data_IF_235732952380
#
_entry.id   IF_235732952380
#
_cell.length_a   1.000
_cell.length_b   1.000
_cell.length_c   1.000
_cell.angle_alpha   90.00
_cell.angle_beta   90.00
_cell.angle_gamma   90.00
#
_symmetry.space_group_name_H-M   'P 1'
#
loop_
_entity.id
_entity.type
_entity.pdbx_description
1 polymer ?
#
# COMPACT_ATOMS: atom_id res chain seq x y z
N UNK A 1 -98.49 0.21 -42.70
CA UNK A 1 -98.00 0.95 -41.22
C UNK A 1 -99.11 0.41 -40.19
N UNK A 2 -98.48 -0.44 -39.64
CA UNK A 2 -99.78 -1.18 -38.62
C UNK A 2 -98.57 -2.30 -38.00
N UNK A 3 -97.96 -1.99 -36.33
CA UNK A 3 -97.69 -3.05 -35.97
C UNK A 3 -98.61 -4.24 -35.53
N UNK A 4 -98.49 -5.38 -34.93
CA UNK A 4 -98.98 -6.58 -34.25
C UNK A 4 -97.69 -7.42 -33.78
N UNK A 5 -96.90 -6.56 -32.79
CA UNK A 5 -96.42 -6.96 -31.44
C UNK A 5 -96.87 -7.21 -30.32
N UNK A 6 -98.28 -8.18 -30.67
CA UNK A 6 -99.21 -8.46 -29.58
C UNK A 6 -99.44 -9.68 -29.47
N UNK A 7 -99.86 -10.67 -28.31
CA UNK A 7 -99.74 -11.74 -28.02
C UNK A 7 -100.92 -12.31 -28.87
N UNK A 8 -100.76 -13.37 -29.34
CA UNK A 8 -102.03 -14.23 -29.94
C UNK A 8 -101.89 -15.87 -29.08
N UNK A 9 -103.07 -15.80 -29.07
CA UNK A 9 -102.96 -17.06 -27.37
C UNK A 9 -103.09 -18.44 -28.05
N UNK A 10 -103.55 -18.39 -29.96
CA UNK A 10 -103.76 -19.36 -30.70
C UNK A 10 -102.46 -19.53 -31.11
N UNK A 11 -101.23 -19.37 -31.30
CA UNK A 11 -100.04 -19.31 -31.79
C UNK A 11 -99.40 -20.69 -31.28
N UNK A 12 -99.75 -21.81 -31.29
CA UNK A 12 -98.82 -22.71 -30.52
C UNK A 12 -97.03 -22.57 -30.60
N UNK A 13 -96.33 -22.39 -31.79
CA UNK A 13 -95.58 -21.59 -32.40
C UNK A 13 -94.62 -20.77 -31.91
N UNK A 14 -95.43 -19.45 -31.64
CA UNK A 14 -94.93 -18.24 -31.30
C UNK A 14 -95.00 -18.62 -29.71
N UNK A 15 -95.84 -19.11 -29.29
CA UNK A 15 -95.53 -19.84 -27.64
C UNK A 15 -94.26 -20.49 -27.32
N UNK A 16 -93.95 -21.79 -28.31
CA UNK A 16 -92.90 -22.33 -27.84
C UNK A 16 -91.78 -21.55 -28.18
N UNK A 17 -91.31 -20.52 -28.69
CA UNK A 17 -90.36 -19.83 -29.54
C UNK A 17 -89.64 -18.96 -28.30
N UNK A 18 -91.05 -18.13 -27.83
CA UNK A 18 -90.82 -17.67 -26.23
C UNK A 18 -90.02 -18.55 -25.10
N UNK A 19 -90.58 -19.67 -24.88
CA UNK A 19 -90.33 -20.75 -24.35
C UNK A 19 -88.66 -20.93 -23.93
N UNK A 20 -88.41 -21.14 -25.53
CA UNK A 20 -87.07 -21.22 -26.08
C UNK A 20 -86.21 -19.73 -25.87
N UNK A 21 -86.52 -19.14 -25.81
CA UNK A 21 -85.84 -17.63 -25.91
C UNK A 21 -85.76 -17.00 -24.63
N UNK A 22 -87.17 -17.59 -23.40
CA UNK A 22 -86.62 -17.41 -22.33
C UNK A 22 -85.74 -18.38 -21.47
N UNK A 23 -85.07 -19.68 -21.86
CA UNK A 23 -84.96 -20.93 -21.27
C UNK A 23 -83.43 -20.29 -21.78
N UNK A 24 -83.01 -20.09 -23.14
CA UNK A 24 -81.71 -19.61 -23.52
C UNK A 24 -81.35 -18.06 -23.04
N UNK A 25 -81.78 -16.95 -23.24
CA UNK A 25 -81.33 -15.83 -22.04
C UNK A 25 -81.38 -16.68 -20.25
N UNK A 26 -82.43 -17.22 -20.15
CA UNK A 26 -81.91 -17.47 -18.53
C UNK A 26 -80.19 -18.21 -18.33
N UNK A 27 -80.34 -19.54 -19.43
CA UNK A 27 -78.84 -20.25 -19.61
C UNK A 27 -77.87 -19.46 -19.88
N UNK A 28 -77.81 -18.12 -20.88
CA UNK A 28 -77.04 -17.05 -21.31
C UNK A 28 -76.58 -16.20 -19.79
N UNK A 29 -77.33 -16.02 -19.55
CA UNK A 29 -77.19 -15.15 -17.86
C UNK A 29 -76.59 -16.10 -16.78
N UNK A 30 -77.08 -17.23 -16.27
CA UNK A 30 -75.88 -18.37 -15.90
C UNK A 30 -74.61 -18.17 -16.00
N UNK A 31 -74.34 -18.46 -17.59
CA UNK A 31 -73.25 -18.46 -18.39
C UNK A 31 -72.66 -17.30 -17.76
N UNK A 32 -73.05 -16.19 -18.16
CA UNK A 32 -72.76 -14.97 -17.88
C UNK A 32 -72.16 -14.62 -16.71
N UNK A 33 -72.53 -15.20 -15.51
CA UNK A 33 -72.47 -14.79 -14.63
C UNK A 33 -71.57 -15.96 -13.53
N UNK A 34 -71.49 -16.77 -14.49
CA UNK A 34 -70.20 -18.21 -13.74
C UNK A 34 -68.74 -17.59 -14.41
N UNK A 35 -69.12 -17.14 -15.80
CA UNK A 35 -67.73 -16.55 -15.96
C UNK A 35 -67.53 -15.47 -15.38
N UNK A 36 -68.31 -14.55 -14.53
CA UNK A 36 -67.57 -13.24 -14.22
C UNK A 36 -67.29 -13.80 -12.76
N UNK A 37 -67.31 -14.91 -12.51
CA UNK A 37 -66.94 -15.29 -11.03
C UNK A 37 -65.55 -15.43 -11.20
N UNK A 38 -64.85 -14.85 -9.86
CA UNK A 38 -63.53 -14.78 -9.21
C UNK A 38 -63.33 -16.65 -9.19
N UNK A 39 -64.04 -17.11 -8.77
CA UNK A 39 -63.76 -18.69 -9.13
C UNK A 39 -62.98 -19.15 -10.26
N UNK A 40 -64.34 -19.06 -11.41
CA UNK A 40 -63.53 -19.40 -12.46
C UNK A 40 -62.28 -18.92 -13.69
N UNK A 41 -62.49 -17.55 -12.75
CA UNK A 41 -61.15 -16.57 -13.27
C UNK A 41 -59.62 -17.61 -12.70
N UNK A 42 -59.75 -17.62 -11.30
CA UNK A 42 -58.82 -18.44 -10.90
C UNK A 42 -58.95 -20.09 -11.33
N UNK A 43 -60.05 -20.53 -11.57
CA UNK A 43 -59.74 -21.87 -12.12
C UNK A 43 -59.21 -21.90 -13.52
N UNK A 44 -59.51 -20.83 -14.24
CA UNK A 44 -58.50 -20.78 -15.73
C UNK A 44 -57.62 -20.60 -15.62
N UNK A 45 -56.85 -19.44 -14.57
CA UNK A 45 -55.71 -19.25 -14.42
C UNK A 45 -54.91 -20.58 -13.96
N UNK A 46 -55.58 -20.90 -12.62
CA UNK A 46 -54.54 -22.09 -12.58
C UNK A 46 -54.47 -22.82 -13.25
N UNK A 47 -55.44 -23.85 -14.46
CA UNK A 47 -55.37 -24.16 -15.19
C UNK A 47 -54.29 -24.08 -16.34
N UNK A 48 -54.35 -22.79 -16.69
CA UNK A 48 -52.92 -22.35 -17.95
C UNK A 48 -51.78 -22.30 -17.37
N UNK A 49 -51.44 -21.86 -15.85
CA UNK A 49 -50.28 -21.84 -15.08
C UNK A 49 -50.15 -23.49 -14.88
N UNK A 50 -50.58 -24.53 -14.70
CA UNK A 50 -50.29 -26.27 -15.14
C UNK A 50 -50.22 -26.51 -16.24
N UNK A 51 -50.80 -25.97 -17.46
CA UNK A 51 -50.34 -26.39 -18.82
C UNK A 51 -48.77 -25.33 -19.34
N UNK A 52 -48.47 -24.02 -18.56
CA UNK A 52 -47.45 -23.64 -19.15
C UNK A 52 -46.18 -24.28 -18.45
N UNK A 53 -46.12 -24.51 -17.39
CA UNK A 53 -45.46 -25.73 -16.32
C UNK A 53 -44.83 -26.56 -17.33
N UNK A 54 -46.14 -27.71 -17.15
CA UNK A 54 -46.19 -28.86 -18.36
C UNK A 54 -45.48 -28.94 -19.44
N UNK A 55 -45.46 -27.29 -20.07
CA UNK A 55 -44.86 -27.46 -21.51
C UNK A 55 -43.29 -26.95 -21.31
N UNK A 56 -42.69 -26.54 -20.20
CA UNK A 56 -41.86 -26.55 -19.68
C UNK A 56 -40.78 -27.32 -20.04
N UNK A 57 -40.81 -29.17 -19.78
CA UNK A 57 -40.05 -30.25 -20.00
C UNK A 57 -39.73 -29.95 -21.77
N UNK A 58 -40.71 -29.72 -22.54
CA UNK A 58 -41.11 -30.00 -24.02
C UNK A 58 -40.03 -28.79 -24.24
N UNK A 59 -40.19 -27.81 -24.17
CA UNK A 59 -38.82 -26.58 -24.42
C UNK A 59 -37.95 -26.76 -23.95
N UNK A 60 -37.10 -27.63 -22.57
CA UNK A 60 -35.78 -28.25 -22.76
C UNK A 60 -35.56 -29.00 -24.00
N UNK A 61 -36.32 -30.19 -24.12
CA UNK A 61 -36.30 -31.06 -24.68
C UNK A 61 -35.69 -30.68 -26.45
N UNK A 62 -36.84 -29.58 -27.01
CA UNK A 62 -36.80 -28.88 -27.80
C UNK A 62 -34.86 -28.27 -28.02
N UNK A 63 -34.57 -27.39 -27.14
CA UNK A 63 -33.80 -26.65 -27.00
C UNK A 63 -32.15 -27.93 -26.74
N UNK A 64 -32.30 -28.75 -26.30
CA UNK A 64 -31.45 -30.34 -25.84
C UNK A 64 -30.72 -30.49 -27.31
N UNK A 65 -32.24 -31.05 -28.25
CA UNK A 65 -32.17 -31.73 -29.27
C UNK A 65 -31.47 -30.35 -30.03
N UNK A 66 -31.92 -29.02 -30.30
CA UNK A 66 -31.39 -28.06 -31.37
C UNK A 66 -29.87 -28.19 -30.71
N UNK A 67 -29.01 -27.82 -29.73
CA UNK A 67 -27.96 -28.09 -29.04
C UNK A 67 -27.33 -29.27 -29.92
N UNK A 68 -27.82 -30.41 -29.70
CA UNK A 68 -27.20 -31.85 -30.36
C UNK A 68 -26.87 -31.54 -32.20
N UNK A 69 -28.06 -31.00 -32.40
CA UNK A 69 -28.08 -31.03 -33.68
C UNK A 69 -27.11 -30.06 -34.21
N UNK A 70 -26.78 -28.59 -33.72
CA UNK A 70 -25.75 -27.58 -33.85
C UNK A 70 -24.41 -27.89 -33.71
N UNK A 71 -24.28 -29.01 -32.92
CA UNK A 71 -23.02 -29.42 -32.36
C UNK A 71 -21.84 -30.78 -33.37
N UNK A 72 -23.02 -31.63 -33.91
CA UNK A 72 -23.32 -32.49 -35.17
C UNK A 72 -22.92 -31.41 -36.20
N UNK A 73 -23.22 -30.15 -36.65
CA UNK A 73 -22.94 -29.48 -37.32
C UNK A 73 -21.21 -28.94 -37.07
N UNK A 74 -20.79 -28.92 -36.03
CA UNK A 74 -19.41 -28.13 -35.31
C UNK A 74 -19.86 -26.73 -35.44
N UNK A 75 -21.69 -26.30 -35.02
CA UNK A 75 -21.82 -24.86 -34.60
C UNK A 75 -22.10 -24.81 -33.72
N UNK A 76 -21.61 -23.70 -32.58
CA UNK A 76 -21.99 -23.08 -31.44
C UNK A 76 -23.26 -23.18 -31.11
N UNK A 77 -23.72 -23.51 -30.14
CA UNK A 77 -25.00 -22.92 -29.47
C UNK A 77 -24.87 -21.81 -29.01
N UNK A 78 -26.35 -21.01 -28.89
CA UNK A 78 -26.55 -19.75 -28.21
C UNK A 78 -25.80 -19.52 -26.87
N UNK A 79 -26.08 -20.56 -26.09
CA UNK A 79 -25.71 -20.94 -24.56
C UNK A 79 -23.97 -20.37 -24.30
N UNK A 80 -23.45 -21.43 -25.32
CA UNK A 80 -21.91 -21.44 -25.84
C UNK A 80 -21.47 -19.75 -25.88
N UNK A 81 -21.82 -19.50 -26.89
CA UNK A 81 -21.33 -17.99 -27.13
C UNK A 81 -21.49 -16.45 -26.20
N UNK A 82 -22.86 -17.24 -25.77
CA UNK A 82 -23.03 -15.91 -24.12
C UNK A 82 -21.88 -16.29 -23.46
N UNK A 83 -21.80 -17.45 -23.43
CA UNK A 83 -20.63 -17.68 -22.40
C UNK A 83 -19.27 -17.27 -22.44
N UNK A 84 -18.94 -17.73 -24.11
CA UNK A 84 -17.66 -16.86 -24.29
C UNK A 84 -17.77 -15.44 -24.41
N UNK A 85 -18.71 -14.66 -24.86
CA UNK A 85 -18.82 -13.46 -24.84
C UNK A 85 -18.32 -13.19 -23.06
N UNK A 86 -18.91 -13.57 -22.05
CA UNK A 86 -18.84 -12.95 -21.11
C UNK A 86 -17.53 -13.28 -20.33
N UNK A 87 -16.63 -14.58 -20.97
CA UNK A 87 -15.50 -14.69 -20.65
C UNK A 87 -14.27 -13.62 -21.37
N UNK A 88 -14.65 -13.18 -22.44
CA UNK A 88 -14.13 -12.69 -23.12
C UNK A 88 -14.22 -10.67 -22.80
N UNK A 89 -15.48 -10.39 -22.19
CA UNK A 89 -15.57 -9.24 -21.47
C UNK A 89 -14.58 -9.45 -20.18
N UNK A 90 -14.75 -10.32 -19.39
CA UNK A 90 -14.27 -10.62 -18.39
C UNK A 90 -12.62 -10.62 -18.21
N UNK A 91 -12.14 -11.18 -19.50
CA UNK A 91 -10.83 -10.98 -19.78
C UNK A 91 -9.94 -9.80 -19.87
N UNK A 92 -10.88 -8.47 -20.87
CA UNK A 92 -10.94 -7.15 -21.05
C UNK A 92 -10.78 -6.15 -20.04
N UNK A 93 -11.63 -6.36 -19.04
CA UNK A 93 -12.06 -6.05 -17.74
C UNK A 93 -10.80 -6.09 -16.72
N UNK A 94 -9.88 -7.30 -16.76
CA UNK A 94 -8.77 -7.92 -15.85
C UNK A 94 -7.77 -7.32 -16.87
N UNK A 95 -7.58 -7.06 -17.99
CA UNK A 95 -6.61 -6.41 -18.91
C UNK A 95 -6.53 -4.92 -18.41
N UNK A 96 -7.98 -4.45 -18.63
CA UNK A 96 -7.81 -3.09 -18.19
C UNK A 96 -7.08 -2.70 -17.03
N UNK A 97 -7.35 -3.36 -15.69
CA UNK A 97 -6.97 -3.65 -14.46
C UNK A 97 -5.77 -3.36 -14.04
N UNK A 98 -4.98 -4.72 -15.35
CA UNK A 98 -3.35 -4.60 -15.02
C UNK A 98 -2.85 -3.41 -16.01
N UNK A 99 -3.46 -2.99 -16.96
CA UNK A 99 -2.83 -1.95 -17.47
C UNK A 99 -2.32 -0.71 -16.56
N UNK A 100 -3.66 -0.36 -15.42
CA UNK A 100 -3.66 0.02 -14.93
C UNK A 100 -2.54 0.34 -13.72
N UNK A 101 -2.36 -1.10 -13.16
CA UNK A 101 -1.54 -1.10 -12.17
C UNK A 101 0.03 -1.45 -12.59
N UNK A 102 0.01 -1.39 -14.11
CA UNK A 102 1.25 -1.63 -14.62
C UNK A 102 1.57 0.12 -14.86
N UNK A 103 0.75 0.71 -15.21
CA UNK A 103 1.00 2.66 -15.16
C UNK A 103 1.37 2.72 -13.60
N UNK A 104 0.56 2.18 -12.56
CA UNK A 104 0.96 2.70 -11.71
C UNK A 104 2.28 2.33 -10.85
N UNK A 105 3.12 1.33 -11.18
CA UNK A 105 4.52 0.64 -10.56
C UNK A 105 5.13 1.51 -11.54
N UNK A 106 5.01 1.76 -12.92
CA UNK A 106 5.62 2.50 -13.83
C UNK A 106 6.00 3.99 -12.74
N UNK A 107 5.06 4.84 -12.55
CA UNK A 107 4.60 5.43 -11.74
C UNK A 107 5.78 5.54 -10.74
N UNK A 108 5.53 5.09 -9.92
CA UNK A 108 6.50 4.40 -8.67
C UNK A 108 7.83 4.34 -8.74
N UNK A 109 8.09 3.84 -9.65
CA UNK A 109 9.44 3.43 -10.07
C UNK A 109 10.00 4.76 -10.57
N UNK A 110 9.22 5.57 -11.34
CA UNK A 110 9.84 6.54 -12.20
C UNK A 110 10.05 7.71 -10.89
N UNK A 111 9.40 7.81 -9.98
CA UNK A 111 9.28 8.77 -8.87
C UNK A 111 10.04 8.32 -7.48
N UNK A 112 9.48 7.06 -6.95
CA UNK A 112 10.51 6.60 -6.08
C UNK A 112 11.76 6.37 -6.46
N UNK A 113 12.04 5.36 -6.63
CA UNK A 113 13.57 5.17 -7.42
C UNK A 113 14.49 6.35 -7.44
N UNK A 114 14.86 7.48 -7.92
CA UNK A 114 15.31 8.79 -7.38
C UNK A 114 15.77 8.83 -6.25
N UNK A 115 14.83 8.90 -5.20
CA UNK A 115 14.09 9.66 -3.94
C UNK A 115 15.19 8.45 -3.21
N UNK A 116 14.79 7.03 -3.64
CA UNK A 116 15.49 5.73 -2.86
C UNK A 116 16.97 6.05 -2.99
N UNK A 117 17.32 6.67 -4.45
CA UNK A 117 18.85 6.70 -4.46
C UNK A 117 19.52 7.45 -3.87
N UNK A 118 18.84 8.85 -4.12
CA UNK A 118 19.58 10.11 -3.65
C UNK A 118 19.73 9.74 -1.59
N UNK A 119 18.33 9.28 -1.45
CA UNK A 119 18.49 9.25 0.11
C UNK A 119 19.58 7.98 0.55
N UNK A 120 20.08 6.80 -0.04
CA UNK A 120 21.23 6.25 -0.04
C UNK A 120 22.51 6.69 -0.13
N UNK A 121 22.54 7.55 -1.17
CA UNK A 121 23.39 8.26 -1.96
C UNK A 121 24.00 8.76 -0.47
N UNK A 122 23.28 10.11 0.34
CA UNK A 122 23.18 11.05 1.27
C UNK A 122 23.62 10.17 2.12
N UNK A 123 23.37 9.00 2.83
CA UNK A 123 23.51 7.77 3.98
C UNK A 123 25.13 7.78 3.57
N UNK A 124 25.42 7.16 2.63
CA UNK A 124 26.83 6.45 2.59
C UNK A 124 27.50 7.67 2.08
N UNK A 125 27.64 8.90 2.38
CA UNK A 125 28.10 10.26 2.30
C UNK A 125 28.25 10.74 3.72
N UNK A 126 27.01 10.59 4.34
CA UNK A 126 27.43 10.25 5.86
C UNK A 126 28.09 9.52 6.96
N UNK A 127 28.09 8.30 6.20
CA UNK A 127 29.01 7.30 7.07
C UNK A 127 30.04 7.71 6.44
N UNK A 128 30.67 7.70 5.64
CA UNK A 128 32.57 8.44 4.94
C UNK A 128 32.46 9.58 5.59
N UNK A 129 31.99 10.23 6.29
CA UNK A 129 32.31 11.48 7.34
C UNK A 129 32.40 11.16 8.18
N UNK A 130 31.04 10.33 9.15
CA UNK A 130 31.35 9.70 10.37
C UNK A 130 33.08 8.62 10.19
N UNK A 131 33.17 8.21 9.42
CA UNK A 131 34.52 6.75 9.58
C UNK A 131 35.78 8.18 9.50
N UNK A 132 35.50 9.42 8.45
CA UNK A 132 36.67 9.94 8.74
C UNK A 132 37.25 10.86 9.88
N UNK A 133 35.97 11.08 10.84
CA UNK A 133 35.59 11.70 12.20
C UNK A 133 36.40 10.58 12.92
N UNK A 134 36.22 9.73 12.74
CA UNK A 134 36.80 8.12 13.71
C UNK A 134 37.99 7.62 13.75
N UNK A 135 38.36 8.12 11.95
CA UNK A 135 40.12 7.80 12.08
C UNK A 135 40.91 9.05 12.80
N UNK A 136 39.97 10.23 12.65
CA UNK A 136 41.25 11.32 13.00
C UNK A 136 40.81 11.12 14.74
N UNK A 137 39.62 10.92 15.45
CA UNK A 137 39.53 10.46 16.89
C UNK A 137 40.92 9.76 16.90
N UNK A 138 41.54 8.43 16.37
CA UNK A 138 42.23 7.06 16.86
C UNK A 138 43.52 7.88 16.61
N UNK A 139 43.47 8.95 15.67
CA UNK A 139 45.02 9.55 16.03
C UNK A 139 45.50 10.07 16.82
N UNK A 140 44.31 11.35 17.10
CA UNK A 140 44.16 11.91 18.62
C UNK A 140 44.37 11.20 19.55
N UNK A 141 43.90 9.81 19.59
CA UNK A 141 44.17 8.57 20.70
C UNK A 141 45.85 8.38 20.88
N UNK A 142 46.46 8.02 19.19
CA UNK A 142 47.88 7.49 19.31
C UNK A 142 48.52 8.73 20.00
N UNK A 143 48.69 9.86 19.53
CA UNK A 143 49.11 10.92 20.12
C UNK A 143 49.69 11.51 21.38
N UNK A 144 48.19 11.09 22.31
CA UNK A 144 47.89 10.97 23.31
C UNK A 144 48.77 9.92 24.27
N UNK A 145 48.75 8.48 23.32
CA UNK A 145 49.42 7.25 23.89
C UNK A 145 51.10 7.88 23.85
N UNK A 146 51.47 8.30 22.75
CA UNK A 146 52.44 8.51 22.26
C UNK A 146 53.08 9.72 23.56
N UNK A 147 52.57 10.54 23.58
CA UNK A 147 52.74 11.77 25.13
C UNK A 147 52.75 11.64 25.99
N UNK A 148 51.95 9.98 26.74
CA UNK A 148 51.85 9.23 27.84
C UNK A 148 53.41 9.11 28.07
N UNK A 149 54.00 7.59 27.14
CA UNK A 149 54.81 7.35 27.36
C UNK A 149 56.21 8.37 26.97
N UNK A 150 56.12 9.56 26.30
CA UNK A 150 57.40 10.84 26.69
C UNK A 150 57.16 11.22 28.14
N UNK A 151 55.98 11.14 28.57
CA UNK A 151 55.82 11.42 30.67
C UNK A 151 56.33 10.24 31.49
N UNK A 152 55.84 9.35 31.14
CA UNK A 152 57.02 7.86 31.44
C UNK A 152 58.18 8.01 32.02
N UNK A 153 58.99 8.25 30.54
CA UNK A 153 60.35 8.13 30.17
C UNK A 153 61.07 9.96 31.32
N UNK A 154 60.34 10.88 30.96
CA UNK A 154 60.88 12.04 31.82
C UNK A 154 61.04 11.90 33.33
N UNK A 155 59.91 10.84 33.68
CA UNK A 155 59.67 9.99 35.05
C UNK A 155 60.95 9.57 35.27
N UNK A 156 61.13 8.50 34.40
CA UNK A 156 62.48 7.75 35.34
C UNK A 156 63.91 8.51 34.70
N UNK A 157 63.80 9.16 33.73
CA UNK A 157 64.89 10.06 33.79
C UNK A 157 65.24 10.71 34.89
N UNK A 158 64.43 11.23 35.22
CA UNK A 158 64.46 12.31 36.55
C UNK A 158 64.94 11.50 38.15
N UNK A 159 64.16 10.45 37.86
CA UNK A 159 64.43 9.02 39.14
C UNK A 159 65.84 8.92 39.00
N UNK A 160 66.46 8.11 37.54
CA UNK A 160 68.38 7.77 37.63
C UNK A 160 68.59 9.06 37.95
N UNK A 161 67.96 10.49 38.01
CA UNK A 161 69.30 11.78 37.97
C UNK A 161 69.34 11.62 39.45
N UNK A 162 68.01 11.82 40.02
CA UNK A 162 68.06 11.61 41.70
C UNK A 162 69.21 10.81 42.31
N UNK A 163 69.10 9.19 41.57
CA UNK A 163 69.74 8.26 42.16
C UNK A 163 71.75 9.17 41.83
N UNK A 164 71.82 9.02 40.79
CA UNK A 164 72.86 9.67 40.61
C UNK A 164 73.64 10.82 41.84
N UNK A 165 72.80 11.89 41.69
CA UNK A 165 73.43 12.82 42.69
C UNK A 165 72.98 12.18 44.02
N UNK A 166 72.15 11.11 44.52
CA UNK A 166 72.25 10.56 45.99
C UNK A 166 74.07 9.79 46.18
N UNK A 167 74.34 8.86 44.60
CA UNK A 167 75.69 8.70 44.77
C UNK A 167 76.73 9.60 44.79
N UNK A 168 76.61 10.86 44.16
CA UNK A 168 77.60 12.30 43.88
C UNK A 168 77.29 12.65 45.75
N UNK A 169 76.50 12.32 46.42
CA UNK A 169 76.30 12.95 47.70
C UNK A 169 76.98 12.33 48.59
N UNK A 170 77.12 10.71 48.66
CA UNK A 170 77.60 10.44 49.52
C UNK A 170 79.56 10.13 49.25
N UNK A 171 79.79 10.60 47.97
CA UNK A 171 81.05 10.31 47.54
C UNK A 171 81.45 11.66 47.79
N UNK A 172 80.91 12.92 48.11
CA UNK A 172 80.97 13.94 48.73
C UNK A 172 81.40 14.68 50.17
N UNK A 173 80.41 13.67 51.14
CA UNK A 173 80.60 13.03 52.66
C UNK A 173 81.82 12.82 52.89
N UNK A 174 82.94 11.98 51.80
CA UNK A 174 84.19 11.59 52.08
C UNK A 174 85.43 12.45 52.35
N UNK A 175 85.15 13.94 51.67
CA UNK A 175 86.55 14.91 51.97
C UNK A 175 86.39 15.95 53.15
N UNK A 176 87.64 16.73 53.52
CA UNK A 176 87.37 17.71 54.18
C UNK A 176 87.89 18.72 53.72
N UNK A 177 87.25 19.79 54.70
CA UNK A 177 87.47 21.07 54.19
C UNK A 177 88.35 22.04 54.70
N UNK A 178 89.08 23.32 53.93
CA UNK A 178 90.23 24.26 54.89
C UNK A 178 89.54 25.72 54.75
N UNK A 179 89.84 26.40 55.44
CA UNK A 179 89.40 27.46 56.37
C UNK A 179 89.99 28.81 55.70
N UNK A 180 88.92 29.86 56.35
CA UNK A 180 88.99 31.25 55.10
C UNK A 180 90.00 32.69 56.18
N UNK A 181 90.47 33.53 56.03
CA UNK A 181 90.43 34.73 56.53
C UNK A 181 90.85 35.90 55.60
N UNK A 182 90.56 37.35 56.17
CA UNK A 182 89.45 38.39 56.09
C UNK A 182 90.40 39.40 55.20
N UNK A 183 89.15 40.09 54.67
CA UNK A 183 88.93 41.71 53.84
C UNK A 183 89.84 42.73 54.85
N UNK A 184 89.84 44.40 53.99
CA UNK A 184 89.71 45.26 52.86
C UNK A 184 89.78 46.32 52.41
N UNK A 185 89.80 46.48 51.46
CA UNK A 185 89.63 48.15 51.10
C UNK A 185 89.36 48.87 49.76
N UNK A 186 88.31 49.73 49.33
CA UNK A 186 87.91 50.46 48.45
C UNK A 186 88.86 51.53 47.91
N UNK A 187 88.91 52.41 46.58
CA UNK A 187 87.67 52.74 46.20
C UNK A 187 87.82 53.65 44.69
N UNK A 188 86.66 53.38 43.73
CA UNK A 188 86.03 54.33 42.43
C UNK A 188 87.27 55.05 41.71
N UNK A 189 86.64 55.66 40.43
CA UNK A 189 85.15 55.41 39.33
C UNK A 189 85.82 55.82 38.08
N UNK A 190 84.86 55.43 37.32
CA UNK A 190 84.57 56.18 35.91
C UNK A 190 83.56 55.28 35.42
N UNK A 191 82.22 56.07 35.28
CA UNK A 191 82.05 57.50 34.30
C UNK A 191 81.17 57.09 32.92
N UNK A 192 79.84 57.17 32.39
CA UNK A 192 79.43 57.82 30.99
C UNK A 192 78.26 56.64 30.74
N UNK A 193 77.03 57.19 30.59
CA UNK A 193 75.96 57.43 29.67
C UNK A 193 74.62 56.80 29.15
N UNK A 194 73.97 57.39 29.44
CA UNK A 194 72.57 56.89 29.01
C UNK A 194 72.51 57.44 27.09
N UNK A 195 71.48 56.91 26.75
CA UNK A 195 71.05 57.42 25.96
C UNK A 195 69.33 56.62 25.64
N UNK A 196 68.49 57.74 24.41
CA UNK A 196 67.03 57.40 24.56
C UNK A 196 66.98 56.12 23.43
N UNK A 197 65.24 55.82 23.39
CA UNK A 197 64.38 55.78 22.90
C UNK A 197 64.22 55.04 21.27
N UNK A 198 63.05 54.64 21.33
CA UNK A 198 62.57 54.94 20.10
C UNK A 198 61.53 53.78 20.35
N UNK A 199 59.41 53.92 20.16
CA UNK A 199 58.05 53.36 19.99
C UNK A 199 58.28 52.91 18.64
N UNK A 200 57.82 52.25 18.34
CA UNK A 200 57.22 51.90 17.18
C UNK A 200 56.64 51.18 16.76
N UNK A 201 55.20 50.81 16.74
CA UNK A 201 53.83 49.99 15.95
C UNK A 201 54.17 48.54 15.42
#
# INVERSE_FOLDING_TARGET
MGQKNGFDPNDPIGNLRKARDATLDAWAKAMIDLVNTETFARWIGATLDSYLIASAPLQNLINTSMKTSLARLNLPSRDELTTLARRVTNIEMRLDDIEIKIDQLMHALRTQTPVIVEMLTEQLEQNRQEGVELNGMEQRLAALDHKADQMLQLIERLQQAALEQAEAAQKRRKAPRPLQPPEPETPTPEEVKEDHAIEGF
#
